data_IF_691417405845
#
_entry.id   IF_691417405845
#
_cell.length_a   1.000
_cell.length_b   1.000
_cell.length_c   1.000
_cell.angle_alpha   90.00
_cell.angle_beta   90.00
_cell.angle_gamma   90.00
#
_symmetry.space_group_name_H-M   'P 1'
#
loop_
_entity.id
_entity.type
_entity.pdbx_description
1 polymer ?
#
# COMPACT_ATOMS: atom_id res chain seq x y z
N UNK A 1 -6.25 -7.34 32.97
CA UNK A 1 -6.93 -8.71 32.22
C UNK A 1 -7.52 -8.32 30.83
N UNK A 2 -6.42 -8.92 29.43
CA UNK A 2 -6.82 -8.67 28.25
C UNK A 2 -7.92 -10.11 27.57
N UNK A 3 -8.79 -10.10 27.15
CA UNK A 3 -9.66 -10.65 26.20
C UNK A 3 -9.08 -10.55 24.60
N UNK A 4 -8.52 -11.84 24.59
CA UNK A 4 -8.30 -11.96 22.99
C UNK A 4 -9.62 -12.23 22.24
N UNK A 5 -10.21 -11.94 21.00
CA UNK A 5 -11.13 -12.50 20.00
C UNK A 5 -10.81 -12.59 18.70
N UNK A 6 -11.52 -13.23 18.07
CA UNK A 6 -11.21 -13.37 16.62
C UNK A 6 -12.50 -12.76 15.85
N UNK A 7 -12.26 -11.95 15.01
CA UNK A 7 -12.79 -11.45 13.85
C UNK A 7 -14.06 -11.94 13.76
N UNK A 8 -15.18 -10.69 13.29
CA UNK A 8 -16.41 -10.96 12.79
C UNK A 8 -16.80 -9.62 11.99
N UNK A 9 -17.42 -9.77 11.09
CA UNK A 9 -17.71 -8.41 9.83
C UNK A 9 -18.44 -7.74 10.97
N UNK A 10 -18.91 -7.71 11.79
CA UNK A 10 -19.41 -6.69 12.75
C UNK A 10 -18.45 -6.11 13.39
N UNK A 11 -17.48 -6.58 13.59
CA UNK A 11 -16.08 -5.80 14.17
C UNK A 11 -15.55 -4.54 13.01
N UNK A 12 -15.96 -4.45 12.06
CA UNK A 12 -15.29 -3.74 10.74
C UNK A 12 -15.42 -1.70 11.39
N UNK A 13 -16.38 -1.68 11.47
CA UNK A 13 -16.81 -0.15 12.10
C UNK A 13 -15.86 -0.12 13.52
N UNK A 14 -15.78 -0.85 14.45
CA UNK A 14 -15.17 -0.20 15.83
C UNK A 14 -13.60 -0.54 15.53
N UNK A 15 -12.95 -1.33 14.13
CA UNK A 15 -11.75 -1.49 14.08
C UNK A 15 -11.22 -0.56 13.37
N UNK A 16 -12.14 -0.32 12.20
CA UNK A 16 -11.62 1.22 11.78
C UNK A 16 -11.45 2.41 12.01
N UNK A 17 -12.39 2.66 13.34
CA UNK A 17 -12.07 3.34 14.00
C UNK A 17 -11.59 3.52 15.65
N UNK A 18 -10.79 2.43 15.61
CA UNK A 18 -9.86 1.89 16.32
C UNK A 18 -8.33 2.36 15.67
N UNK A 19 -8.34 1.70 14.30
CA UNK A 19 -7.08 2.24 13.57
C UNK A 19 -6.77 3.68 12.99
N UNK A 20 -7.82 4.48 13.09
CA UNK A 20 -7.80 5.98 12.74
C UNK A 20 -7.16 6.51 13.88
N UNK A 21 -8.11 6.18 14.89
CA UNK A 21 -7.25 6.55 16.79
C UNK A 21 -5.95 6.51 16.86
N UNK A 22 -5.16 5.54 16.40
CA UNK A 22 -4.01 4.62 16.33
C UNK A 22 -2.77 6.17 15.14
N UNK A 23 -3.57 5.99 13.73
CA UNK A 23 -3.07 6.79 13.00
C UNK A 23 -2.80 8.30 13.73
N UNK A 24 -4.16 9.02 14.66
CA UNK A 24 -4.09 10.31 14.72
C UNK A 24 -3.24 10.36 15.58
N UNK A 25 -3.02 9.00 16.87
CA UNK A 25 -1.74 9.27 17.72
C UNK A 25 -0.62 9.74 17.37
N UNK A 26 -0.21 8.59 16.21
CA UNK A 26 1.03 8.37 15.57
C UNK A 26 1.31 9.67 14.53
N UNK A 27 0.72 10.21 13.66
CA UNK A 27 1.02 10.89 12.39
C UNK A 27 0.16 12.45 12.91
N UNK A 28 -0.73 12.47 13.61
CA UNK A 28 -2.08 13.36 13.24
C UNK A 28 -3.08 13.88 12.32
N UNK A 29 -2.85 12.44 11.67
CA UNK A 29 -3.58 12.50 10.48
C UNK A 29 -4.34 11.25 10.00
N UNK A 30 -5.97 10.87 10.01
CA UNK A 30 -5.88 9.15 9.67
C UNK A 30 -4.97 8.82 8.12
N UNK A 31 -4.58 7.65 7.88
CA UNK A 31 -4.10 6.98 6.82
C UNK A 31 -5.35 5.63 6.74
N UNK A 32 -5.49 5.08 7.59
CA UNK A 32 -7.05 3.93 7.65
C UNK A 32 -8.21 4.65 6.86
N UNK A 33 -8.65 3.53 5.66
CA UNK A 33 -9.85 3.94 4.96
C UNK A 33 -10.65 3.06 5.36
N UNK A 34 -11.95 3.35 4.95
CA UNK A 34 -12.77 2.04 4.82
C UNK A 34 -12.40 0.92 3.94
N UNK A 35 -12.52 1.21 2.88
CA UNK A 35 -12.22 0.32 1.34
C UNK A 35 -10.79 -0.08 1.83
N UNK A 36 -9.95 0.62 2.22
CA UNK A 36 -9.19 -0.69 2.78
C UNK A 36 -8.95 -2.10 3.46
N UNK A 37 -9.60 -1.25 4.84
CA UNK A 37 -9.85 -2.33 5.13
C UNK A 37 -11.22 -3.05 4.64
N UNK A 38 -11.99 -3.04 4.01
CA UNK A 38 -13.14 -3.53 3.70
C UNK A 38 -12.50 -5.08 2.63
N UNK A 39 -11.33 -4.35 2.21
CA UNK A 39 -10.27 -5.21 1.28
C UNK A 39 -9.71 -5.83 1.43
N UNK A 40 -8.89 -5.65 2.73
CA UNK A 40 -8.08 -6.30 2.94
C UNK A 40 -9.10 -7.81 3.59
N UNK A 41 -9.98 -7.66 4.64
CA UNK A 41 -11.00 -8.45 5.32
C UNK A 41 -11.75 -9.52 4.30
N UNK A 42 -12.45 -9.06 2.73
CA UNK A 42 -12.45 -9.96 1.44
C UNK A 42 -11.47 -11.32 1.45
N UNK A 43 -10.30 -11.06 1.78
CA UNK A 43 -9.22 -11.47 1.43
C UNK A 43 -8.69 -12.95 3.04
N UNK A 44 -9.75 -12.42 3.86
CA UNK A 44 -9.48 -13.12 5.02
C UNK A 44 -10.13 -14.47 5.43
N UNK A 45 -10.13 -15.48 6.15
CA UNK A 45 -10.98 -16.01 7.05
C UNK A 45 -11.09 -15.24 8.23
N UNK A 46 -11.77 -14.21 8.59
CA UNK A 46 -11.80 -13.55 9.62
C UNK A 46 -12.41 -14.46 11.22
N UNK A 47 -12.72 -15.58 11.00
CA UNK A 47 -12.51 -16.22 12.63
C UNK A 47 -11.16 -16.64 13.02
N UNK A 48 -10.36 -16.86 11.32
CA UNK A 48 -9.15 -17.12 12.01
C UNK A 48 -7.46 -16.47 11.46
N UNK A 49 -7.66 -15.39 10.88
CA UNK A 49 -6.70 -14.42 10.13
C UNK A 49 -6.95 -13.06 10.87
N UNK A 50 -7.60 -12.84 11.92
CA UNK A 50 -7.76 -11.57 12.64
C UNK A 50 -8.14 -11.71 13.82
N UNK A 51 -7.68 -11.19 14.87
CA UNK A 51 -7.83 -10.75 16.27
C UNK A 51 -7.99 -9.61 16.77
N UNK A 52 -8.78 -9.09 17.52
CA UNK A 52 -8.82 -7.97 18.53
C UNK A 52 -8.78 -8.86 19.98
N UNK A 53 -8.13 -7.18 20.54
CA UNK A 53 -7.97 -7.06 22.18
C UNK A 53 -8.82 -6.21 22.71
N UNK A 54 -9.22 -6.47 24.02
CA UNK A 54 -10.43 -5.74 24.38
C UNK A 54 -9.95 -5.94 25.92
N UNK A 55 -10.63 -4.39 26.33
CA UNK A 55 -9.67 -4.40 28.11
C UNK A 55 -10.72 -5.06 28.69
N UNK A 56 -10.71 -4.97 30.30
CA UNK A 56 -11.79 -5.56 30.88
C UNK A 56 -12.65 -4.31 31.02
N UNK A 57 -12.54 -3.21 30.45
CA UNK A 57 -14.20 -2.41 30.06
C UNK A 57 -14.93 -3.01 29.20
N UNK A 58 -14.27 -3.35 28.02
CA UNK A 58 -14.69 -4.01 26.89
C UNK A 58 -14.17 -2.68 25.76
N UNK A 59 -13.08 -2.18 25.98
CA UNK A 59 -13.02 -1.12 24.69
C UNK A 59 -11.42 -1.59 24.28
N UNK A 60 -12.09 -1.82 22.74
CA UNK A 60 -10.77 -2.14 22.01
C UNK A 60 -9.57 -1.81 21.64
N UNK A 61 -8.45 -2.01 22.24
CA UNK A 61 -7.27 -1.58 22.38
C UNK A 61 -5.73 -2.33 21.65
N UNK A 62 -6.19 -3.33 21.12
CA UNK A 62 -4.93 -4.13 19.96
C UNK A 62 -6.14 -4.57 18.64
N UNK A 63 -5.67 -4.77 17.59
CA UNK A 63 -5.82 -5.19 16.73
C UNK A 63 -4.63 -5.89 15.56
N UNK A 64 -4.85 -7.32 15.49
CA UNK A 64 -3.46 -7.76 14.64
C UNK A 64 -4.18 -8.75 13.80
N UNK A 65 -4.05 -8.69 12.05
CA UNK A 65 -4.54 -9.83 10.90
C UNK A 65 -3.14 -10.16 10.30
N UNK A 66 -3.50 -11.59 9.14
CA UNK A 66 -2.46 -12.07 8.44
C UNK A 66 -3.60 -12.53 7.30
N UNK A 67 -2.29 -11.58 6.22
CA UNK A 67 -2.96 -11.94 5.10
C UNK A 67 -2.34 -12.10 4.18
N UNK A 68 -2.53 -12.63 2.70
CA UNK A 68 -1.52 -12.99 1.72
C UNK A 68 -2.10 -14.65 1.62
N UNK A 69 -1.07 -15.49 0.26
CA UNK A 69 -1.12 -16.47 -0.19
C UNK A 69 0.08 -16.48 -1.11
N UNK A 70 0.41 -17.59 -1.77
CA UNK A 70 0.98 -18.31 -1.97
C UNK A 70 3.14 -17.85 -1.47
N UNK A 71 2.80 -18.13 -0.47
CA UNK A 71 4.13 -17.92 0.28
C UNK A 71 4.37 -16.43 0.00
N UNK A 72 3.65 -15.79 0.23
CA UNK A 72 3.58 -14.21 0.75
C UNK A 72 2.79 -13.58 1.47
N UNK A 73 3.20 -13.90 3.00
CA UNK A 73 2.17 -13.18 3.68
C UNK A 73 2.82 -11.70 4.73
N UNK A 74 1.51 -10.91 4.41
CA UNK A 74 1.23 -10.15 5.14
C UNK A 74 1.09 -9.89 6.65
N UNK A 75 1.39 -9.01 7.51
CA UNK A 75 0.79 -8.80 8.91
C UNK A 75 0.90 -7.33 9.33
N UNK A 76 -0.57 -7.11 9.99
CA UNK A 76 -1.09 -5.29 10.43
C UNK A 76 -0.66 -5.79 11.54
N UNK A 77 0.09 -4.71 12.42
CA UNK A 77 -0.52 -4.68 13.89
C UNK A 77 -1.00 -3.29 14.16
N UNK A 78 -1.78 -3.12 15.19
CA UNK A 78 -2.50 -1.83 15.57
C UNK A 78 -2.42 -1.92 17.37
N UNK A 79 -2.14 -0.96 17.79
CA UNK A 79 -2.14 -1.19 19.47
C UNK A 79 -2.02 -0.14 19.95
N UNK A 80 -3.39 0.73 20.92
CA UNK A 80 -3.28 1.83 21.37
C UNK A 80 -2.23 1.80 22.61
N UNK A 81 -1.64 2.77 22.43
CA UNK A 81 -1.16 3.24 22.94
C UNK A 81 -0.79 4.45 23.91
N UNK A 82 -1.62 5.03 25.24
CA UNK A 82 -1.28 4.49 26.08
C UNK A 82 -1.97 3.17 26.94
N UNK A 83 -3.23 2.49 26.39
CA UNK A 83 -4.46 1.64 26.86
C UNK A 83 -3.81 0.28 27.02
N UNK A 84 -2.83 -0.15 26.71
CA UNK A 84 -2.43 -1.55 25.60
C UNK A 84 -1.90 -2.05 27.48
N UNK A 85 -1.79 -3.06 28.10
CA UNK A 85 -0.74 -3.61 28.81
C UNK A 85 0.23 -4.15 28.02
N UNK A 86 1.51 -4.11 28.93
CA UNK A 86 2.94 -4.44 28.16
C UNK A 86 2.68 -5.43 27.93
N UNK A 87 2.92 -6.45 26.66
CA UNK A 87 3.26 -7.46 26.10
C UNK A 87 2.49 -7.67 25.02
N UNK A 88 0.84 -6.81 24.61
CA UNK A 88 -0.06 -7.57 24.28
C UNK A 88 0.18 -7.60 22.42
N UNK A 89 1.19 -6.21 22.20
CA UNK A 89 1.24 -6.93 21.04
C UNK A 89 2.38 -8.01 20.48
N UNK A 90 3.09 -8.46 21.78
CA UNK A 90 3.57 -9.71 21.09
C UNK A 90 2.52 -11.00 21.28
N UNK A 91 1.59 -11.21 22.37
CA UNK A 91 0.54 -11.77 22.08
C UNK A 91 0.08 -11.94 20.37
N UNK A 92 -0.16 -10.79 20.17
CA UNK A 92 -1.01 -10.51 18.97
C UNK A 92 0.01 -11.01 17.77
N UNK A 93 1.33 -10.15 18.10
CA UNK A 93 1.91 -10.89 16.85
C UNK A 93 2.45 -12.84 17.04
N UNK A 94 2.55 -13.00 17.90
CA UNK A 94 1.97 -14.43 18.25
C UNK A 94 1.63 -15.44 17.82
N UNK A 95 0.20 -14.45 17.33
CA UNK A 95 -0.64 -15.20 17.13
C UNK A 95 -1.04 -14.99 15.09
N UNK A 96 -0.21 -14.06 14.96
CA UNK A 96 -0.06 -13.56 13.54
C UNK A 96 1.07 -14.42 13.12
N UNK A 97 1.91 -15.07 13.52
CA UNK A 97 3.24 -16.03 12.90
C UNK A 97 2.65 -17.36 13.38
N UNK A 98 1.88 -17.62 14.15
CA UNK A 98 1.36 -18.96 14.58
C UNK A 98 0.52 -19.69 12.79
N UNK A 99 -0.16 -18.29 12.86
CA UNK A 99 -1.33 -18.39 11.36
C UNK A 99 -0.67 -18.37 10.41
N UNK A 100 0.38 -17.48 9.82
CA UNK A 100 1.38 -17.19 8.64
C UNK A 100 1.93 -18.93 8.73
N UNK A 101 2.41 -19.32 9.68
CA UNK A 101 3.19 -20.63 9.41
C UNK A 101 2.10 -21.87 9.06
N UNK A 102 0.61 -21.87 10.06
CA UNK A 102 -0.06 -23.15 9.25
C UNK A 102 -0.54 -22.86 7.68
N UNK A 103 -0.70 -21.45 7.30
CA UNK A 103 -1.11 -20.80 6.06
C UNK A 103 0.16 -21.65 5.05
N UNK A 104 1.37 -21.15 5.38
CA UNK A 104 2.48 -21.48 4.90
C UNK A 104 2.94 -22.94 4.77
N UNK A 105 2.23 -23.87 5.28
CA UNK A 105 2.70 -24.88 5.63
C UNK A 105 1.20 -26.35 4.58
N UNK A 106 0.10 -25.79 4.33
CA UNK A 106 -1.03 -25.66 3.68
C UNK A 106 -0.34 -26.01 1.99
N UNK A 107 0.57 -24.76 2.19
CA UNK A 107 0.99 -24.83 0.41
C UNK A 107 2.33 -25.38 0.35
N UNK A 108 2.27 -26.60 -0.21
CA UNK A 108 3.26 -27.75 -0.48
C UNK A 108 4.31 -27.40 -1.63
N UNK A 109 3.71 -26.02 -2.45
CA UNK A 109 4.70 -25.66 -4.15
C UNK A 109 5.71 -24.15 -3.83
N UNK A 110 5.25 -24.18 -2.61
CA UNK A 110 6.46 -22.95 -1.72
C UNK A 110 7.85 -23.09 -1.82
N UNK A 111 8.87 -22.86 -2.38
CA UNK A 111 10.26 -22.96 -2.44
C UNK A 111 10.60 -21.94 -0.97
N UNK A 112 10.12 -20.72 -0.65
CA UNK A 112 10.32 -20.12 0.29
C UNK A 112 9.27 -19.07 0.53
N UNK A 113 8.58 -18.89 1.96
CA UNK A 113 7.48 -18.36 2.54
C UNK A 113 8.24 -17.23 3.56
N UNK A 114 7.34 -16.29 3.55
CA UNK A 114 7.74 -15.17 4.70
C UNK A 114 6.87 -14.57 4.97
N UNK A 115 6.92 -13.77 6.23
CA UNK A 115 5.34 -13.04 6.84
C UNK A 115 6.34 -11.89 6.58
N UNK A 116 5.62 -10.68 5.91
CA UNK A 116 6.01 -9.26 6.03
C UNK A 116 5.12 -8.14 6.57
N UNK A 117 5.44 -7.05 7.45
CA UNK A 117 4.98 -6.22 8.34
C UNK A 117 6.00 -4.96 7.94
N UNK A 118 5.16 -3.76 8.44
CA UNK A 118 5.02 -2.71 8.05
C UNK A 118 4.90 -2.03 9.86
N UNK A 119 6.32 -0.85 9.67
CA UNK A 119 6.51 -0.11 11.11
C UNK A 119 6.83 1.22 10.34
N UNK A 120 6.65 2.54 11.03
CA UNK A 120 6.92 3.56 10.40
C UNK A 120 8.37 3.83 11.16
N UNK A 121 9.01 5.06 10.85
CA UNK A 121 10.28 4.99 11.16
C UNK A 121 10.34 5.55 12.99
N UNK A 122 9.20 6.29 12.92
CA UNK A 122 8.87 6.95 14.61
C UNK A 122 8.05 5.97 15.23
N UNK A 123 7.55 4.91 15.14
CA UNK A 123 6.91 3.79 16.26
C UNK A 123 7.87 2.79 16.81
N UNK A 124 8.91 3.41 17.01
CA UNK A 124 9.40 2.43 17.72
C UNK A 124 9.42 0.72 18.68
N UNK A 125 8.16 1.35 19.55
CA UNK A 125 7.66 0.22 19.61
C UNK A 125 7.07 -1.18 18.91
N UNK A 126 6.41 -0.68 17.94
CA UNK A 126 6.13 -1.70 17.12
C UNK A 126 7.40 -2.63 16.09
N UNK A 127 8.52 -1.52 15.93
CA UNK A 127 9.96 -1.97 15.38
C UNK A 127 10.36 -2.94 16.27
N UNK A 128 10.16 -2.35 17.46
CA UNK A 128 10.98 -3.64 18.71
C UNK A 128 10.35 -5.17 18.71
N UNK A 129 8.51 -4.47 18.61
CA UNK A 129 8.02 -6.12 18.65
C UNK A 129 8.57 -6.89 16.96
N UNK A 130 8.45 -6.40 16.41
CA UNK A 130 8.79 -7.13 14.87
C UNK A 130 10.88 -7.81 15.08
N UNK A 131 11.27 -6.85 15.48
CA UNK A 131 12.69 -7.21 16.14
C UNK A 131 13.05 -8.63 17.00
N UNK A 132 11.67 -8.53 18.04
CA UNK A 132 11.88 -9.35 19.10
C UNK A 132 11.36 -10.80 18.77
N UNK A 133 10.70 -10.74 17.76
CA UNK A 133 9.86 -11.87 17.30
C UNK A 133 10.60 -12.10 15.90
N UNK A 134 12.22 -11.82 15.61
CA UNK A 134 12.86 -12.74 14.70
C UNK A 134 12.51 -11.68 13.05
N UNK A 135 11.78 -11.12 12.93
CA UNK A 135 11.92 -10.30 11.88
C UNK A 135 13.57 -9.50 11.59
N UNK A 136 13.66 -9.37 9.94
CA UNK A 136 14.83 -8.83 9.53
C UNK A 136 14.41 -7.44 8.80
N UNK A 137 15.44 -6.06 9.24
CA UNK A 137 14.59 -4.99 8.62
C UNK A 137 15.11 -5.55 7.21
N UNK A 138 14.22 -5.28 5.93
CA UNK A 138 14.64 -5.61 4.88
C UNK A 138 14.69 -4.20 3.93
N UNK A 139 13.65 -3.48 3.87
CA UNK A 139 13.66 -2.05 3.21
C UNK A 139 13.07 -0.69 3.90
N UNK A 140 13.53 0.22 3.12
CA UNK A 140 12.49 1.30 3.76
C UNK A 140 11.34 1.67 2.88
N UNK A 141 10.16 2.39 2.98
CA UNK A 141 9.67 2.89 1.92
C UNK A 141 9.53 4.70 2.42
N UNK A 142 8.93 5.70 1.24
CA UNK A 142 8.26 6.70 1.27
C UNK A 142 7.19 6.39 0.99
N UNK A 143 6.41 7.31 1.38
CA UNK A 143 5.13 7.75 1.24
C UNK A 143 5.18 9.30 0.64
N UNK A 144 5.10 9.78 -0.49
CA UNK A 144 5.35 11.35 -1.41
C UNK A 144 4.26 11.64 -1.25
N UNK A 145 4.28 12.62 -0.99
CA UNK A 145 2.74 13.33 -1.03
C UNK A 145 2.56 15.09 -1.26
N UNK A 146 1.58 15.53 -2.47
CA UNK A 146 1.97 16.86 -2.51
C UNK A 146 0.13 17.33 -2.47
N UNK A 147 0.23 18.52 -1.47
CA UNK A 147 -1.18 19.11 -1.16
C UNK A 147 -0.98 20.16 -1.84
N UNK A 148 -2.22 20.58 -2.40
CA UNK A 148 -2.95 21.01 -3.65
C UNK A 148 -3.67 22.52 -2.52
N UNK A 149 -2.39 23.69 -2.63
CA UNK A 149 -2.93 25.15 -2.17
C UNK A 149 -3.03 25.99 -2.65
N UNK A 150 -3.68 25.78 -4.08
CA UNK A 150 -4.04 26.43 -4.56
C UNK A 150 -4.19 26.00 -6.68
N UNK A 151 -4.72 26.84 -7.47
CA UNK A 151 -4.84 26.07 -9.12
C UNK A 151 -3.92 25.40 -9.53
N UNK A 152 -4.00 24.01 -9.46
CA UNK A 152 -3.07 23.09 -10.99
C UNK A 152 -3.34 23.27 -12.13
N UNK A 153 -2.83 23.62 -12.59
CA UNK A 153 -2.87 23.90 -14.27
C UNK A 153 -2.46 22.53 -15.12
N UNK A 154 -3.62 22.12 -15.92
CA UNK A 154 -2.93 20.89 -16.74
C UNK A 154 -1.67 21.12 -17.64
N UNK A 155 -0.82 20.62 -17.66
CA UNK A 155 0.30 20.49 -18.36
C UNK A 155 -0.33 20.63 -20.25
N UNK A 156 0.50 21.39 -20.61
CA UNK A 156 0.54 21.30 -22.01
C UNK A 156 0.86 19.92 -22.64
N UNK A 157 0.45 19.01 -23.25
CA UNK A 157 0.53 17.88 -24.04
C UNK A 157 1.10 17.97 -24.92
N UNK A 158 2.57 17.26 -25.13
CA UNK A 158 3.40 17.46 -26.07
C UNK A 158 2.93 16.72 -27.68
N UNK A 159 3.38 17.15 -28.92
CA UNK A 159 2.00 16.60 -29.59
C UNK A 159 2.54 15.29 -30.00
N UNK A 160 3.75 14.57 -29.73
CA UNK A 160 3.88 13.05 -30.14
C UNK A 160 3.10 12.40 -29.33
N UNK A 161 2.69 12.57 -28.34
CA UNK A 161 1.53 11.65 -27.25
C UNK A 161 0.41 11.64 -27.75
N UNK A 162 -0.23 10.59 -27.35
CA UNK A 162 -1.87 10.44 -27.51
C UNK A 162 -1.90 10.23 -26.10
N UNK A 163 -2.71 10.97 -25.65
CA UNK A 163 -3.79 10.18 -24.02
C UNK A 163 -4.66 9.17 -24.75
N UNK A 164 -5.53 8.22 -23.74
CA UNK A 164 -6.28 6.92 -23.75
C UNK A 164 -6.40 6.80 -22.33
N UNK A 165 -7.38 6.35 -21.89
CA UNK A 165 -7.87 5.91 -20.65
C UNK A 165 -7.75 4.01 -21.04
N UNK A 166 -7.56 3.52 -19.70
CA UNK A 166 -7.45 1.90 -19.96
C UNK A 166 -8.65 1.52 -20.57
N UNK A 167 -8.43 0.28 -21.65
CA UNK A 167 -9.27 -0.63 -22.21
C UNK A 167 -8.85 -2.07 -21.83
N UNK A 168 -9.58 -2.71 -21.69
CA UNK A 168 -9.39 -4.47 -21.50
C UNK A 168 -8.34 -5.05 -22.77
N UNK A 169 -8.08 -4.29 -23.94
CA UNK A 169 -7.46 -4.45 -24.97
C UNK A 169 -5.90 -4.57 -24.60
N UNK A 170 -5.70 -3.41 -23.80
CA UNK A 170 -4.06 -2.72 -23.46
C UNK A 170 -3.61 -3.30 -22.38
N UNK A 171 -4.40 -4.55 -21.66
CA UNK A 171 -4.03 -5.51 -20.68
C UNK A 171 -2.72 -5.87 -20.65
N UNK A 172 -2.21 -6.64 -21.68
CA UNK A 172 -1.73 -7.44 -22.13
C UNK A 172 -0.11 -6.29 -22.14
N UNK A 173 0.10 -5.75 -22.95
CA UNK A 173 0.91 -4.41 -23.20
C UNK A 173 0.98 -3.36 -22.04
N UNK A 174 0.19 -2.63 -21.01
CA UNK A 174 0.22 -2.19 -19.98
C UNK A 174 1.06 -3.11 -19.06
N UNK A 175 0.40 -4.68 -18.36
CA UNK A 175 1.33 -5.00 -17.31
C UNK A 175 2.81 -5.44 -17.99
N UNK A 176 3.34 -5.41 -19.18
CA UNK A 176 4.60 -5.60 -19.98
C UNK A 176 5.11 -4.01 -19.25
N UNK A 177 4.58 -3.07 -19.79
CA UNK A 177 4.97 -1.80 -19.56
C UNK A 177 5.76 -1.91 -17.99
N UNK A 178 4.44 -2.27 -17.11
CA UNK A 178 4.97 -1.78 -15.68
C UNK A 178 5.55 -2.90 -15.24
N UNK A 179 5.95 -4.07 -16.02
CA UNK A 179 6.90 -5.19 -14.86
C UNK A 179 8.37 -4.58 -15.74
N UNK A 180 8.48 -3.99 -16.77
CA UNK A 180 9.48 -3.80 -17.44
C UNK A 180 10.11 -2.41 -16.89
N UNK A 181 9.21 -1.80 -16.07
CA UNK A 181 9.87 -0.40 -15.23
C UNK A 181 9.79 -0.53 -13.89
N UNK A 182 9.07 -1.69 -13.14
CA UNK A 182 9.45 -1.95 -12.05
C UNK A 182 10.35 -2.81 -11.56
N UNK A 183 11.79 -2.74 -11.92
CA UNK A 183 12.85 -3.64 -11.60
C UNK A 183 13.95 -3.12 -10.62
N UNK A 184 13.57 -3.17 -9.48
CA UNK A 184 14.72 -2.60 -8.36
C UNK A 184 14.18 -4.13 -7.54
N UNK A 185 15.77 -4.23 -6.89
CA UNK A 185 16.33 -5.33 -5.94
C UNK A 185 16.00 -5.51 -4.99
N UNK A 186 14.97 -6.70 -4.52
CA UNK A 186 14.16 -7.67 -4.04
C UNK A 186 12.57 -7.31 -4.53
N UNK A 187 12.47 -6.76 -5.56
CA UNK A 187 11.29 -7.16 -6.28
C UNK A 187 10.92 -8.39 -6.79
N UNK A 188 10.06 -9.18 -6.13
CA UNK A 188 9.39 -10.19 -6.76
C UNK A 188 8.45 -9.88 -8.06
N UNK A 189 8.86 -10.38 -9.29
CA UNK A 189 8.08 -9.94 -10.11
C UNK A 189 6.47 -10.89 -10.31
N UNK A 190 5.55 -10.07 -10.39
CA UNK A 190 4.05 -10.72 -10.61
C UNK A 190 3.61 -11.37 -11.77
N UNK A 191 2.98 -12.29 -11.56
CA UNK A 191 1.99 -13.02 -12.64
C UNK A 191 1.19 -12.01 -13.20
N UNK A 192 0.92 -12.22 -14.62
CA UNK A 192 -0.47 -10.86 -14.73
C UNK A 192 -1.93 -11.37 -13.40
N UNK A 193 -2.05 -12.35 -13.60
CA UNK A 193 -3.18 -12.63 -12.89
C UNK A 193 -3.14 -11.91 -10.98
N UNK A 194 -1.74 -12.23 -10.93
CA UNK A 194 -1.20 -11.64 -9.31
C UNK A 194 -1.66 -9.74 -9.05
N UNK A 195 -1.27 -9.55 -10.94
CA UNK A 195 -1.04 -7.75 -10.64
C UNK A 195 -2.62 -7.47 -11.71
N UNK A 196 -3.15 -8.18 -11.96
CA UNK A 196 -4.63 -7.37 -12.41
C UNK A 196 -5.78 -7.99 -11.20
N UNK A 197 -5.43 -8.34 -10.52
CA UNK A 197 -5.92 -8.42 -8.97
C UNK A 197 -5.64 -7.43 -7.90
N UNK A 198 -4.40 -7.37 -8.17
CA UNK A 198 -3.95 -5.96 -7.31
C UNK A 198 -4.29 -4.26 -7.66
N UNK A 199 -4.43 -4.69 -9.46
CA UNK A 199 -5.23 -3.29 -9.74
C UNK A 199 -6.61 -3.06 -9.54
N UNK A 200 -7.21 -4.03 -10.02
CA UNK A 200 -8.41 -3.86 -10.21
C UNK A 200 -9.60 -4.28 -9.49
N UNK A 201 -8.77 -4.66 -7.96
CA UNK A 201 -9.43 -5.58 -6.70
C UNK A 201 -9.91 -4.37 -5.58
N UNK A 202 -11.31 -4.03 -5.11
CA UNK A 202 -12.28 -3.60 -4.28
C UNK A 202 -12.73 -2.65 -4.95
N UNK A 203 -13.28 -3.09 -6.03
CA UNK A 203 -14.00 -1.83 -7.16
C UNK A 203 -13.62 -0.56 -7.07
N UNK A 204 -12.59 -0.17 -7.05
CA UNK A 204 -11.88 1.15 -6.74
C UNK A 204 -11.77 1.50 -8.43
N UNK A 205 -11.72 0.64 -9.55
CA UNK A 205 -11.07 1.07 -10.92
C UNK A 205 -12.07 1.90 -11.45
N UNK A 206 -11.94 3.05 -11.51
CA UNK A 206 -12.43 4.23 -12.28
C UNK A 206 -11.23 4.81 -13.84
N UNK A 207 -11.87 4.56 -14.81
CA UNK A 207 -11.27 4.57 -15.99
C UNK A 207 -10.45 5.80 -16.59
N UNK A 208 -11.00 7.01 -15.56
CA UNK A 208 -10.76 8.27 -15.60
C UNK A 208 -9.07 8.66 -14.84
N UNK A 209 -9.21 7.97 -13.95
CA UNK A 209 -7.91 7.48 -13.40
C UNK A 209 -6.45 6.83 -13.75
N UNK A 210 -7.07 5.91 -15.03
CA UNK A 210 -6.26 4.71 -15.65
C UNK A 210 -5.65 5.58 -16.95
N UNK A 211 -4.79 6.20 -16.88
CA UNK A 211 -4.06 6.96 -18.14
C UNK A 211 -3.19 7.00 -18.95
N UNK A 212 -3.01 6.51 -20.06
CA UNK A 212 -2.59 5.49 -21.15
C UNK A 212 -1.98 6.55 -21.94
N UNK A 213 -0.37 6.49 -22.15
CA UNK A 213 0.16 7.66 -22.87
C UNK A 213 0.80 6.49 -24.34
N UNK A 214 0.33 6.97 -25.20
CA UNK A 214 1.31 6.05 -26.88
C UNK A 214 1.92 7.19 -27.52
N UNK A 215 2.81 6.58 -28.32
CA UNK A 215 3.72 7.25 -29.25
C UNK A 215 3.84 6.28 -30.41
N UNK A 216 3.36 6.52 -31.69
CA UNK A 216 3.20 6.21 -32.46
C UNK A 216 2.86 4.75 -32.57
N UNK A 217 1.22 4.82 -32.03
CA UNK A 217 0.70 3.88 -31.34
C UNK A 217 1.46 2.73 -30.31
N UNK A 218 2.64 3.36 -29.87
CA UNK A 218 3.02 1.86 -28.97
C UNK A 218 2.70 2.79 -27.57
N UNK A 219 2.35 1.84 -26.99
CA UNK A 219 2.00 2.03 -25.19
C UNK A 219 3.69 2.83 -24.14
N UNK A 220 3.97 3.85 -24.17
CA UNK A 220 5.45 4.62 -23.59
C UNK A 220 4.93 4.95 -22.28
N UNK A 221 3.97 4.68 -21.17
CA UNK A 221 3.67 5.49 -20.52
C UNK A 221 2.26 5.10 -20.03
N UNK A 222 2.29 5.24 -18.29
CA UNK A 222 0.57 5.03 -17.82
C UNK A 222 1.10 5.48 -16.33
N UNK A 223 -0.17 5.60 -15.56
CA UNK A 223 -0.57 6.29 -14.66
C UNK A 223 -2.03 5.29 -13.87
N UNK A 224 -1.75 4.50 -13.33
CA UNK A 224 -2.84 3.75 -13.00
C UNK A 224 -3.25 4.36 -11.04
N UNK A 225 -4.50 4.69 -10.80
CA UNK A 225 -4.60 5.74 -9.88
C UNK A 225 -5.79 5.75 -9.61
N UNK A 226 -6.25 6.03 -8.11
CA UNK A 226 -7.47 5.65 -7.46
C UNK A 226 -7.87 6.99 -6.94
N UNK A 227 -9.31 7.62 -6.97
CA UNK A 227 -9.41 8.48 -5.68
C UNK A 227 -9.73 8.04 -4.57
N UNK A 228 -9.76 8.70 -3.83
CA UNK A 228 -9.91 8.70 -1.97
C UNK A 228 -10.44 9.49 -1.30
N UNK A 229 -11.30 9.85 -0.65
CA UNK A 229 -11.74 11.23 0.27
C UNK A 229 -11.02 11.98 0.75
N UNK A 230 -9.95 11.39 1.36
CA UNK A 230 -8.46 12.02 1.28
C UNK A 230 -7.44 12.37 0.87
N UNK A 231 -8.11 12.19 -0.56
CA UNK A 231 -6.98 12.29 -1.86
C UNK A 231 -6.75 11.45 -2.57
N UNK A 232 -6.09 11.99 -3.85
CA UNK A 232 -5.38 10.75 -5.07
C UNK A 232 -4.49 10.02 -4.27
N UNK A 233 -4.68 8.76 -4.87
CA UNK A 233 -3.43 7.77 -4.64
C UNK A 233 -3.24 7.29 -6.08
N UNK A 234 -1.61 7.66 -6.34
CA UNK A 234 -0.99 7.30 -7.52
C UNK A 234 -0.63 5.79 -7.35
N UNK A 235 -1.13 4.65 -7.96
CA UNK A 235 -0.53 3.15 -7.00
C UNK A 235 0.62 2.41 -8.02
N UNK A 236 0.71 3.39 -9.58
CA UNK A 236 1.84 2.68 -10.33
C UNK A 236 2.05 3.52 -11.75
N UNK A 237 3.24 4.01 -11.72
CA UNK A 237 3.44 5.35 -12.64
C UNK A 237 4.57 4.91 -13.27
N UNK A 238 4.73 4.54 -14.81
CA UNK A 238 5.25 3.70 -15.30
C UNK A 238 5.61 4.82 -16.66
N UNK A 239 7.10 4.47 -17.11
CA UNK A 239 7.51 5.02 -18.57
C UNK A 239 8.30 4.35 -19.11
N UNK A 240 8.46 4.00 -20.58
CA UNK A 240 9.27 3.07 -21.06
C UNK A 240 11.03 3.77 -21.27
N UNK A 241 11.77 2.84 -20.97
CA UNK A 241 13.32 3.01 -20.86
C UNK A 241 13.50 3.83 -21.72
N UNK A 242 12.93 4.05 -22.90
CA UNK A 242 13.49 4.69 -24.15
C UNK A 242 13.21 5.90 -23.99
N UNK A 243 12.04 6.76 -23.21
CA UNK A 243 10.76 7.02 -22.93
C UNK A 243 11.49 7.94 -21.54
N UNK A 244 12.14 7.89 -20.64
CA UNK A 244 12.56 8.41 -19.37
C UNK A 244 13.99 9.07 -19.71
N UNK A 245 14.05 10.34 -18.66
CA UNK A 245 14.45 11.65 -18.80
C UNK A 245 14.35 12.62 -20.27
N UNK A 246 13.19 12.39 -20.86
CA UNK A 246 12.78 13.06 -21.90
C UNK A 246 11.08 14.11 -21.14
N UNK A 247 10.77 14.01 -20.08
CA UNK A 247 9.96 14.86 -19.17
C UNK A 247 8.49 14.44 -19.67
N UNK A 248 8.29 12.70 -20.01
CA UNK A 248 7.26 12.36 -20.15
C UNK A 248 6.72 11.96 -18.91
N UNK A 249 7.43 11.42 -17.88
CA UNK A 249 6.98 11.02 -16.35
C UNK A 249 6.48 12.17 -15.75
N UNK A 250 7.42 13.28 -15.71
CA UNK A 250 7.00 14.82 -15.18
C UNK A 250 5.96 15.46 -15.87
N UNK A 251 5.78 15.11 -16.88
CA UNK A 251 4.06 15.57 -17.50
C UNK A 251 2.72 14.46 -17.24
N UNK A 252 2.90 13.27 -17.17
CA UNK A 252 2.11 12.34 -16.79
C UNK A 252 1.70 12.89 -15.63
N UNK A 253 3.19 12.89 -14.25
CA UNK A 253 2.11 13.21 -13.20
C UNK A 253 1.56 14.28 -12.70
N UNK A 254 1.98 15.74 -13.55
CA UNK A 254 1.86 16.91 -13.73
C UNK A 254 0.15 16.76 -14.06
N UNK A 255 -0.16 15.72 -15.23
CA UNK A 255 -1.40 15.82 -15.85
C UNK A 255 -2.23 15.00 -14.71
N UNK A 256 -1.80 14.25 -13.68
CA UNK A 256 -2.64 13.54 -13.04
C UNK A 256 -3.09 14.38 -11.46
N UNK A 257 -2.04 15.40 -11.04
CA UNK A 257 -2.61 16.57 -10.37
C UNK A 257 -3.54 17.45 -10.44
N UNK A 258 -3.44 17.28 -12.21
CA UNK A 258 -4.76 18.38 -12.86
C UNK A 258 -5.71 17.69 -12.93
N UNK A 259 -6.25 15.90 -12.89
CA UNK A 259 -7.41 15.40 -12.94
C UNK A 259 -7.44 15.61 -11.52
N UNK A 260 -6.70 14.85 -10.23
CA UNK A 260 -7.02 15.11 -9.03
C UNK A 260 -7.92 16.58 -8.30
N UNK A 261 -7.26 17.43 -8.57
CA UNK A 261 -7.30 18.62 -8.55
C UNK A 261 -8.85 19.18 -9.08
N UNK A 262 -9.41 18.80 -10.26
CA UNK A 262 -10.29 19.00 -11.13
C UNK A 262 -11.51 18.33 -10.22
N UNK A 263 -11.31 17.44 -9.35
CA UNK A 263 -12.49 16.07 -8.83
C UNK A 263 -12.24 17.05 -7.27
N UNK A 264 -11.75 17.94 -7.11
CA UNK A 264 -11.36 18.50 -5.79
C UNK A 264 -10.89 18.16 -4.20
N UNK A 265 -9.87 17.05 -5.13
CA UNK A 265 -9.48 16.04 -4.16
C UNK A 265 -8.33 17.24 -3.54
N UNK A 266 -7.57 16.85 -1.82
CA UNK A 266 -7.16 18.02 -1.12
C UNK A 266 -5.53 17.46 -1.68
N UNK A 267 -4.87 16.82 -2.44
CA UNK A 267 -3.41 16.29 -2.37
C UNK A 267 -3.44 14.91 -3.12
N UNK A 268 -2.21 14.53 -3.83
CA UNK A 268 -2.00 13.31 -4.19
C UNK A 268 -0.70 12.96 -3.37
N UNK A 269 -0.99 11.30 -2.87
CA UNK A 269 -0.11 10.14 -2.17
C UNK A 269 0.61 9.65 -3.32
N UNK A 270 1.60 9.08 -3.29
CA UNK A 270 2.22 7.37 -3.65
C UNK A 270 3.35 6.70 -2.62
N UNK A 271 3.67 5.80 -3.09
CA UNK A 271 4.65 4.98 -2.24
C UNK A 271 5.73 4.87 -3.17
N UNK A 272 7.21 4.82 -2.70
CA UNK A 272 7.68 4.24 -3.27
C UNK A 272 9.29 3.67 -2.47
N UNK A 273 10.05 2.57 -2.95
CA UNK A 273 10.99 2.25 -2.22
C UNK A 273 12.23 2.93 -1.95
N UNK A 274 12.79 3.21 -0.87
CA UNK A 274 13.55 3.90 -0.51
C UNK A 274 14.98 3.84 -1.40
N UNK A 275 15.40 2.48 -1.89
CA UNK A 275 16.11 1.88 -2.77
C UNK A 275 16.10 2.55 -4.47
N UNK A 276 15.02 2.82 -4.70
CA UNK A 276 15.07 3.76 -5.93
C UNK A 276 14.58 5.21 -5.96
N UNK A 277 16.44 5.31 -5.84
CA UNK A 277 16.69 6.84 -5.70
C UNK A 277 16.07 7.71 -6.39
N UNK A 278 16.05 7.57 -7.97
CA UNK A 278 16.04 8.07 -8.96
C UNK A 278 14.41 8.36 -8.88
N UNK A 279 13.90 7.21 -8.35
CA UNK A 279 12.42 8.07 -8.28
C UNK A 279 11.82 8.70 -7.30
N UNK A 280 12.11 8.66 -6.04
CA UNK A 280 11.43 9.61 -5.15
C UNK A 280 12.33 10.92 -4.92
N UNK A 281 14.12 11.27 -5.96
CA UNK A 281 14.76 12.96 -5.84
C UNK A 281 13.65 13.32 -7.30
N UNK A 282 12.93 12.37 -8.23
CA UNK A 282 11.85 12.57 -9.22
C UNK A 282 11.18 13.13 -8.67
N UNK A 283 10.11 12.69 -8.18
CA UNK A 283 9.02 13.31 -7.21
C UNK A 283 9.49 14.91 -6.89
N UNK A 284 10.26 14.54 -5.45
CA UNK A 284 10.73 15.87 -4.74
C UNK A 284 10.90 17.27 -5.76
N UNK A 285 11.71 16.77 -6.89
CA UNK A 285 11.86 17.88 -8.09
C UNK A 285 10.40 18.50 -8.76
N UNK A 286 9.24 17.91 -8.64
CA UNK A 286 8.19 18.04 -9.23
C UNK A 286 7.39 18.34 -7.97
N UNK A 287 7.97 18.66 -6.88
CA UNK A 287 7.08 19.65 -5.76
C UNK A 287 6.35 18.63 -4.56
N UNK A 288 6.54 17.06 -4.67
CA UNK A 288 6.24 16.06 -3.78
C UNK A 288 7.03 16.73 -2.37
N UNK A 289 6.72 16.04 -1.40
CA UNK A 289 7.39 15.58 -0.14
C UNK A 289 7.59 14.38 0.51
N UNK A 290 8.14 14.17 1.37
CA UNK A 290 8.03 12.58 2.36
C UNK A 290 7.38 13.11 3.25
N UNK A 291 6.33 12.68 3.50
CA UNK A 291 4.84 12.67 4.44
C UNK A 291 5.13 11.84 5.26
N UNK A 292 5.27 10.58 4.72
CA UNK A 292 6.08 9.26 6.00
C UNK A 292 7.43 8.26 5.66
N UNK A 293 7.87 7.90 6.18
CA UNK A 293 8.64 6.77 5.89
C UNK A 293 8.65 5.21 6.75
N UNK A 294 8.32 4.18 6.46
CA UNK A 294 7.86 2.94 6.70
C UNK A 294 9.31 2.07 6.47
N UNK A 295 9.31 1.28 7.64
CA UNK A 295 10.39 0.41 7.73
C UNK A 295 9.14 -1.55 6.93
N UNK A 296 9.83 -1.82 6.22
CA UNK A 296 9.33 -2.96 5.69
C UNK A 296 10.42 -4.31 6.65
N UNK A 297 9.63 -5.13 7.49
CA UNK A 297 10.12 -6.75 8.32
C UNK A 297 9.77 -7.25 7.41
N UNK A 298 10.88 -8.49 7.20
CA UNK A 298 10.51 -9.82 6.55
C UNK A 298 11.02 -10.85 7.49
N UNK A 299 10.31 -12.09 8.05
CA UNK A 299 10.26 -12.91 8.67
C UNK A 299 10.02 -14.38 7.77
N UNK A 300 11.70 -15.01 7.22
CA UNK A 300 11.38 -16.33 6.88
C UNK A 300 10.05 -17.73 7.81
N UNK A 301 9.38 -17.92 7.19
CA UNK A 301 8.23 -19.16 7.46
C UNK A 301 8.61 -20.27 7.42
N UNK A 302 8.67 -21.36 8.71
CA UNK A 302 9.32 -22.73 8.81
C UNK A 302 8.27 -23.49 7.72
#
# INVERSE_FOLDING_TARGET
>A
MTILQTLTNTNLDEVLQFMIECDLSEFGKADSSREDLEEQWDEMDLSKDGWIARDVQGRLIGYGCVTGEDGRYGTDLYIHNPLSPEGLENELMGKCLERANELAAQDSNIASAHLTGYATSVNQRLQQVFEQNGFDRFTYHYRMQIDFNGPVESPQRPEEFTLSTYQEVDETELFQLIESTFTWEGRDPLSIDAWRNLIFRGGRYDPEYFVLVRSSGRLVGAALSYAEESGGWIRQLAVAKDYQGKGLGSWLLQHMFSVFYKKNLPGVGLGVASSNSKAWHFYERIGMYRSREFIEYRKPLA
#
